data_IF_459860394024
#
_entry.id   IF_459860394024
#
_cell.length_a   1.000
_cell.length_b   1.000
_cell.length_c   1.000
_cell.angle_alpha   90.00
_cell.angle_beta   90.00
_cell.angle_gamma   90.00
#
_symmetry.space_group_name_H-M   'P 1'
#
loop_
_entity.id
_entity.type
_entity.pdbx_description
1 polymer ?
#
# COMPACT_ATOMS: atom_id res chain seq x y z
N UNK A 1 -8.71 14.86 -9.81
CA UNK A 1 -9.90 14.30 -9.61
C UNK A 1 -9.51 13.97 -8.22
N UNK A 2 -10.81 14.09 -7.01
CA UNK A 2 -11.41 14.03 -5.92
C UNK A 2 -11.92 12.56 -5.69
N UNK A 3 -11.63 11.79 -4.71
CA UNK A 3 -13.33 10.54 -4.40
C UNK A 3 -12.91 10.22 -2.80
N UNK A 4 -13.40 10.95 -1.83
CA UNK A 4 -13.87 10.61 -0.79
C UNK A 4 -15.35 10.18 -0.31
N UNK A 5 -15.06 9.73 1.26
CA UNK A 5 -16.65 8.29 1.68
C UNK A 5 -17.45 9.23 0.92
N UNK A 6 -17.79 10.26 0.96
CA UNK A 6 -19.55 11.22 1.06
C UNK A 6 -19.43 11.61 -0.36
N UNK A 7 -18.44 11.04 -1.20
CA UNK A 7 -18.52 11.63 -2.64
C UNK A 7 -19.79 10.00 -2.84
N UNK A 8 -21.40 11.15 -3.48
CA UNK A 8 -22.18 10.39 -4.09
C UNK A 8 -21.76 9.42 -5.37
N UNK A 9 -22.42 8.59 -5.63
CA UNK A 9 -21.89 6.85 -6.46
C UNK A 9 -21.96 7.59 -8.09
N UNK A 10 -22.51 8.33 -8.50
CA UNK A 10 -22.54 9.27 -10.20
C UNK A 10 -21.21 9.91 -10.26
N UNK A 11 -21.17 10.97 -9.04
CA UNK A 11 -19.98 11.60 -9.53
C UNK A 11 -18.49 10.55 -9.39
N UNK A 12 -18.89 9.51 -8.40
CA UNK A 12 -17.31 8.77 -8.72
C UNK A 12 -17.44 8.29 -9.36
N UNK A 13 -18.30 7.59 -10.39
CA UNK A 13 -18.58 6.71 -11.46
C UNK A 13 -17.68 8.05 -12.64
N UNK A 14 -17.94 9.53 -12.56
CA UNK A 14 -17.65 10.00 -13.68
C UNK A 14 -16.34 11.19 -13.65
N UNK A 15 -15.63 10.70 -12.08
CA UNK A 15 -14.31 11.36 -12.00
C UNK A 15 -13.71 10.12 -12.37
N UNK A 16 -13.59 8.68 -11.86
CA UNK A 16 -12.88 8.09 -13.24
C UNK A 16 -13.07 7.69 -13.84
N UNK A 17 -14.35 7.84 -15.15
CA UNK A 17 -14.22 8.03 -16.46
C UNK A 17 -12.98 9.07 -16.83
N UNK A 18 -13.55 10.31 -16.28
CA UNK A 18 -12.34 11.66 -16.66
C UNK A 18 -10.92 11.47 -16.20
N UNK A 19 -10.44 10.83 -15.28
CA UNK A 19 -9.28 9.97 -15.04
C UNK A 19 -8.93 9.26 -15.96
N UNK A 20 -9.79 8.02 -16.38
CA UNK A 20 -9.29 7.00 -17.27
C UNK A 20 -9.04 7.85 -18.31
N UNK A 21 -9.60 8.92 -18.91
CA UNK A 21 -9.98 8.91 -20.41
C UNK A 21 -9.23 10.37 -20.79
N UNK A 22 -9.05 11.03 -19.75
CA UNK A 22 -8.29 12.40 -20.23
C UNK A 22 -6.76 12.58 -19.92
N UNK A 23 -5.93 12.87 -20.83
CA UNK A 23 -4.76 13.25 -20.93
C UNK A 23 -4.28 14.43 -20.29
N UNK A 24 -5.18 15.03 -19.74
CA UNK A 24 -4.71 16.42 -19.01
C UNK A 24 -5.14 16.05 -17.51
N UNK A 25 -5.28 14.93 -17.09
CA UNK A 25 -5.78 14.71 -15.70
C UNK A 25 -4.32 14.00 -15.02
N UNK A 26 -3.78 14.57 -14.27
CA UNK A 26 -2.30 14.43 -13.75
C UNK A 26 -2.09 13.77 -12.38
N UNK A 27 -3.50 14.05 -11.24
CA UNK A 27 -3.76 13.15 -10.55
C UNK A 27 -5.04 13.43 -9.92
N UNK A 28 -5.38 11.89 -9.06
CA UNK A 28 -6.05 11.55 -9.11
C UNK A 28 -5.91 11.55 -7.16
N UNK A 29 -6.84 12.27 -6.12
CA UNK A 29 -6.61 11.92 -5.02
C UNK A 29 -8.25 10.57 -4.27
N UNK A 30 -7.77 10.04 -3.74
CA UNK A 30 -8.61 8.96 -2.74
C UNK A 30 -8.17 8.90 -1.26
N UNK A 31 -9.21 8.92 -0.68
CA UNK A 31 -8.95 8.11 0.91
C UNK A 31 -8.63 6.69 0.40
N UNK A 32 -7.83 6.07 1.00
CA UNK A 32 -7.44 4.16 1.35
C UNK A 32 -8.31 3.87 1.32
N UNK A 33 -9.58 4.16 2.23
CA UNK A 33 -10.82 2.97 2.75
C UNK A 33 -12.04 3.10 1.51
N UNK A 34 -11.72 4.29 0.88
CA UNK A 34 -12.94 4.75 -0.20
C UNK A 34 -12.18 3.47 -1.50
N UNK A 35 -11.00 3.74 -1.60
CA UNK A 35 -10.27 2.72 -2.82
C UNK A 35 -10.80 1.10 -2.61
N UNK A 36 -11.17 0.80 -1.23
CA UNK A 36 -11.23 -0.54 -0.92
C UNK A 36 -12.32 -1.04 -2.26
N UNK A 37 -13.13 -0.22 -2.76
CA UNK A 37 -14.56 -0.32 -3.60
C UNK A 37 -14.81 -1.25 -5.00
N UNK A 38 -13.44 -1.62 -5.07
CA UNK A 38 -13.40 -2.29 -6.62
C UNK A 38 -13.20 -1.47 -7.91
N UNK A 39 -12.42 0.04 -7.69
CA UNK A 39 -12.29 1.04 -8.83
C UNK A 39 -11.47 0.68 -9.88
N UNK A 40 -10.90 0.77 -10.92
CA UNK A 40 -10.23 0.61 -11.69
C UNK A 40 -9.56 2.20 -12.14
N UNK A 41 -8.12 2.05 -11.88
CA UNK A 41 -7.01 3.20 -12.38
C UNK A 41 -5.81 3.01 -12.98
N UNK A 42 -6.12 1.86 -13.72
CA UNK A 42 -5.01 1.54 -14.32
C UNK A 42 -4.16 2.54 -15.20
N UNK A 43 -5.04 4.14 -15.81
CA UNK A 43 -4.23 4.99 -16.00
C UNK A 43 -3.43 5.77 -15.03
N UNK A 44 -3.31 5.63 -13.66
CA UNK A 44 -2.09 5.25 -13.36
C UNK A 44 -0.99 4.54 -13.01
N UNK A 45 0.45 5.35 -13.22
CA UNK A 45 1.43 4.64 -12.99
C UNK A 45 2.28 5.15 -11.81
N UNK A 46 1.88 6.18 -11.29
CA UNK A 46 2.54 6.37 -10.19
C UNK A 46 1.67 6.40 -8.81
N UNK A 47 2.41 5.60 -7.80
CA UNK A 47 1.46 6.04 -6.53
C UNK A 47 2.04 6.45 -4.89
N UNK A 48 1.51 7.68 -4.43
CA UNK A 48 2.03 7.79 -3.63
C UNK A 48 1.23 7.54 -2.36
N UNK A 49 1.69 6.65 -1.33
CA UNK A 49 1.20 6.35 0.07
C UNK A 49 1.51 7.71 0.57
N UNK A 50 0.25 8.95 1.41
CA UNK A 50 0.73 9.96 1.86
C UNK A 50 0.68 9.32 3.78
N UNK A 51 0.08 8.51 4.15
CA UNK A 51 -0.21 8.04 5.09
C UNK A 51 -0.34 6.51 5.03
N UNK A 52 0.50 5.48 6.28
CA UNK A 52 0.68 4.03 6.59
C UNK A 52 -0.77 3.56 7.01
N UNK A 53 -1.45 2.33 7.01
CA UNK A 53 -2.17 2.24 7.80
C UNK A 53 -2.25 1.25 8.86
N UNK A 54 -2.20 0.59 9.79
CA UNK A 54 -1.94 -0.38 10.50
C UNK A 54 -1.86 -1.80 9.56
N UNK A 55 -2.97 -1.66 9.15
CA UNK A 55 -3.37 -2.98 8.34
C UNK A 55 -2.75 -2.95 6.65
N UNK A 56 -1.59 -3.48 6.23
CA UNK A 56 -0.95 -3.66 5.08
C UNK A 56 -1.85 -4.08 3.99
N UNK A 57 -2.88 -4.90 4.56
CA UNK A 57 -4.14 -5.27 3.28
C UNK A 57 -4.67 -3.89 2.48
N UNK A 58 -4.77 -2.82 3.11
CA UNK A 58 -5.03 -1.86 2.70
C UNK A 58 -4.80 -1.18 1.35
N UNK A 59 -3.63 -0.99 1.61
CA UNK A 59 -2.48 -0.56 1.22
C UNK A 59 -2.34 -1.39 -0.20
N UNK A 60 -1.75 -2.56 0.08
CA UNK A 60 -2.00 -3.54 -1.21
C UNK A 60 -2.99 -3.57 -2.24
N UNK A 61 -4.60 -3.20 -1.24
CA UNK A 61 -5.54 -3.42 -2.39
C UNK A 61 -5.84 -1.68 -2.91
N UNK A 62 -5.36 -1.04 -2.23
CA UNK A 62 -5.10 0.83 -2.52
C UNK A 62 -4.46 0.46 -4.26
N UNK A 63 -2.77 -0.19 -3.90
CA UNK A 63 -2.07 -0.12 -5.23
C UNK A 63 -3.18 -1.24 -6.16
N UNK A 64 -3.23 -2.71 -5.80
CA UNK A 64 -3.74 -3.08 -6.88
C UNK A 64 -5.43 -2.34 -7.84
N UNK A 65 -5.68 -1.32 -7.18
CA UNK A 65 -6.39 -0.36 -8.55
C UNK A 65 -5.63 0.19 -9.55
N UNK A 66 -4.43 0.26 -9.65
CA UNK A 66 -4.16 0.74 -10.69
C UNK A 66 -2.42 -0.51 -11.15
N UNK A 67 -2.24 -0.86 -10.19
CA UNK A 67 -1.40 -2.77 -10.79
C UNK A 67 -2.26 -3.12 -10.41
N UNK A 68 -2.97 -3.53 -12.20
CA UNK A 68 -4.02 -4.27 -11.99
C UNK A 68 -4.12 -4.85 -14.01
N UNK A 69 -4.15 -6.02 -14.05
CA UNK A 69 -4.64 -6.76 -14.99
C UNK A 69 -4.47 -5.72 -16.83
N UNK A 70 -3.69 -5.59 -17.67
CA UNK A 70 -4.04 -4.16 -18.29
C UNK A 70 -3.26 -3.25 -18.31
N UNK A 71 -2.79 -3.11 -17.31
CA UNK A 71 -1.36 -2.07 -17.22
C UNK A 71 -0.06 -2.60 -18.14
N UNK A 72 0.24 -1.51 -19.02
CA UNK A 72 1.48 -1.50 -19.80
C UNK A 72 2.62 -1.06 -19.33
N UNK A 73 2.72 0.27 -18.42
CA UNK A 73 3.66 0.84 -17.86
C UNK A 73 4.10 0.03 -16.22
N UNK A 74 5.28 0.47 -16.11
CA UNK A 74 6.14 0.34 -14.78
C UNK A 74 5.21 1.18 -13.87
N UNK A 75 4.61 0.73 -12.65
CA UNK A 75 4.25 0.98 -11.43
C UNK A 75 5.39 1.44 -10.53
N UNK A 76 5.12 2.91 -10.26
CA UNK A 76 5.93 3.03 -8.95
C UNK A 76 5.27 3.42 -7.63
N UNK A 77 5.68 2.51 -6.48
CA UNK A 77 4.74 3.02 -5.47
C UNK A 77 5.82 3.76 -4.56
N UNK A 78 5.18 5.14 -3.87
CA UNK A 78 6.23 5.82 -3.34
C UNK A 78 5.47 5.60 -1.46
N UNK A 79 5.92 5.61 -0.55
CA UNK A 79 5.48 5.56 0.75
C UNK A 79 6.36 7.23 1.90
N UNK A 80 5.67 7.52 1.87
CA UNK A 80 6.30 9.09 2.73
C UNK A 80 6.38 8.30 4.24
N UNK A 81 7.71 8.28 4.72
CA UNK A 81 7.31 8.12 6.43
C UNK A 81 8.53 9.36 7.17
N UNK A 82 7.80 9.89 8.15
CA UNK A 82 8.20 10.94 8.95
C UNK A 82 9.39 10.17 10.18
N UNK A 83 10.51 10.66 9.97
CA UNK A 83 12.12 9.94 10.40
C UNK A 83 11.62 10.70 11.93
N UNK A 84 11.58 9.81 13.19
CA UNK A 84 11.25 10.18 14.28
C UNK A 84 10.14 10.63 14.70
N UNK A 85 9.27 9.82 14.35
CA UNK A 85 7.85 9.79 14.97
C UNK A 85 7.08 8.79 14.60
N UNK A 86 5.96 8.51 15.50
CA UNK A 86 5.17 7.32 15.76
C UNK A 86 4.56 6.84 13.79
N UNK A 87 5.50 7.25 12.94
CA UNK A 87 4.90 6.86 11.37
C UNK A 87 5.45 5.24 11.53
N UNK A 88 7.03 5.71 11.88
CA UNK A 88 7.86 4.58 12.13
C UNK A 88 7.23 2.96 12.62
N UNK A 89 6.63 3.43 13.70
CA UNK A 89 6.36 2.50 14.55
C UNK A 89 5.01 1.89 13.99
N UNK A 90 4.37 2.72 13.24
CA UNK A 90 3.28 1.76 12.21
C UNK A 90 3.63 0.99 11.43
N UNK A 91 4.34 1.68 10.57
CA UNK A 91 5.15 0.70 9.31
C UNK A 91 5.48 -0.27 10.07
N UNK A 92 6.42 -0.09 10.94
CA UNK A 92 6.76 -1.37 11.62
C UNK A 92 5.89 -2.91 11.96
N UNK A 93 4.50 -2.54 12.78
CA UNK A 93 3.74 -3.02 13.17
C UNK A 93 3.16 -3.39 12.28
N UNK A 94 2.71 -2.68 10.75
CA UNK A 94 1.71 -3.31 9.23
C UNK A 94 2.89 -4.21 8.80
N UNK A 95 4.34 -4.10 8.44
CA UNK A 95 5.28 -4.73 7.99
C UNK A 95 5.11 -6.13 8.97
N UNK A 96 5.20 -6.20 9.92
CA UNK A 96 4.88 -7.73 10.61
C UNK A 96 3.83 -7.93 10.84
N UNK A 97 3.11 -7.91 10.61
CA UNK A 97 1.13 -8.33 10.14
C UNK A 97 1.26 -8.61 8.63
N UNK A 98 1.73 -8.14 7.85
CA UNK A 98 2.23 -8.38 6.46
C UNK A 98 3.08 -10.05 6.69
N UNK A 99 3.97 -9.96 7.04
CA UNK A 99 5.06 -11.23 7.02
C UNK A 99 4.52 -12.30 7.82
N UNK A 100 3.68 -12.10 8.66
CA UNK A 100 2.72 -13.18 9.59
C UNK A 100 1.74 -13.60 8.66
N UNK A 101 0.87 -12.63 8.10
CA UNK A 101 0.28 -13.33 7.14
C UNK A 101 0.89 -14.01 5.61
N UNK A 102 1.59 -13.68 5.26
CA UNK A 102 2.28 -14.41 4.41
C UNK A 102 3.28 -15.75 4.75
N UNK A 103 3.66 -15.88 6.05
CA UNK A 103 4.42 -17.36 6.11
C UNK A 103 3.17 -18.02 6.73
N UNK A 104 1.69 -17.33 7.35
CA UNK A 104 0.59 -18.58 7.12
C UNK A 104 0.20 -18.99 6.35
N UNK A 105 -0.20 -17.92 5.14
CA UNK A 105 -0.40 -18.54 3.43
C UNK A 105 0.12 -19.44 3.16
N UNK A 106 1.93 -19.41 2.98
CA UNK A 106 2.96 -20.56 2.20
C UNK A 106 3.01 -21.47 3.04
N UNK A 107 2.63 -22.15 4.68
CA UNK A 107 2.77 -22.83 5.30
C UNK A 107 1.18 -23.33 6.11
N UNK A 108 0.58 -24.29 5.08
CA UNK A 108 -0.72 -24.81 5.14
C UNK A 108 -0.61 -25.25 6.06
N UNK A 109 0.42 -25.95 6.79
CA UNK A 109 0.89 -26.90 7.72
C UNK A 109 1.88 -26.72 8.64
N UNK A 110 1.54 -26.56 9.87
CA UNK A 110 2.82 -26.69 11.02
C UNK A 110 2.81 -25.15 11.83
N UNK A 111 3.26 -25.90 12.93
CA UNK A 111 3.39 -24.92 14.36
C UNK A 111 3.35 -23.76 14.09
N UNK A 112 3.17 -22.27 14.76
CA UNK A 112 2.67 -21.16 14.95
C UNK A 112 4.19 -20.84 15.57
N UNK A 113 4.98 -21.36 16.30
CA UNK A 113 6.05 -21.17 16.81
C UNK A 113 7.00 -21.15 15.77
N UNK A 114 7.50 -21.99 15.26
CA UNK A 114 8.42 -21.84 14.32
C UNK A 114 8.28 -20.70 13.15
N UNK A 115 6.96 -20.24 12.92
CA UNK A 115 6.57 -19.28 11.94
C UNK A 115 7.31 -17.62 12.47
N UNK A 116 6.61 -18.03 14.27
CA UNK A 116 7.00 -17.01 14.90
C UNK A 116 8.42 -16.49 15.04
N UNK A 117 9.26 -17.81 15.20
CA UNK A 117 10.75 -17.64 15.53
C UNK A 117 11.25 -16.99 14.24
N UNK A 118 10.85 -17.61 12.63
CA UNK A 118 11.41 -17.35 11.41
C UNK A 118 10.90 -15.56 11.01
N UNK A 119 10.02 -14.75 11.68
CA UNK A 119 9.03 -13.62 11.69
C UNK A 119 10.06 -12.75 12.92
N UNK A 120 10.91 -13.50 13.70
CA UNK A 120 11.58 -12.48 14.69
C UNK A 120 12.95 -12.41 14.06
N UNK A 121 13.33 -13.49 13.14
CA UNK A 121 14.82 -13.05 12.84
C UNK A 121 14.60 -12.60 11.62
N UNK A 122 13.55 -12.17 10.96
CA UNK A 122 12.85 -11.19 10.16
C UNK A 122 12.57 -9.45 9.91
N UNK A 123 12.61 -9.81 11.20
CA UNK A 123 12.36 -8.12 11.83
C UNK A 123 14.13 -7.73 12.27
N UNK A 124 14.54 -8.27 12.85
CA UNK A 124 15.71 -7.84 13.13
C UNK A 124 16.85 -7.77 12.39
N UNK A 125 16.25 -8.15 10.66
CA UNK A 125 16.92 -7.87 9.68
C UNK A 125 16.50 -6.79 8.96
N UNK A 126 15.17 -6.04 9.35
CA UNK A 126 14.35 -5.10 7.81
C UNK A 126 14.96 -3.46 9.78
N UNK A 127 15.50 -4.27 10.70
CA UNK A 127 15.53 -2.88 11.70
C UNK A 127 17.16 -2.57 11.30
N UNK A 128 18.10 -3.35 10.61
CA UNK A 128 19.57 -3.52 10.10
C UNK A 128 19.82 -2.42 9.05
N UNK A 129 18.66 -2.64 7.90
CA UNK A 129 18.94 -2.28 6.67
C UNK A 129 18.38 -0.46 6.94
N UNK A 130 17.58 -0.33 8.10
CA UNK A 130 16.74 0.79 7.74
C UNK A 130 17.57 1.85 8.05
N UNK A 131 18.63 0.77 9.23
CA UNK A 131 20.14 1.77 10.11
C UNK A 131 21.01 2.08 8.89
N UNK A 132 21.07 1.01 8.18
CA UNK A 132 22.34 1.74 7.16
C UNK A 132 21.94 2.53 6.07
N UNK A 133 20.80 2.50 5.86
CA UNK A 133 19.96 3.87 4.79
C UNK A 133 20.00 4.89 5.59
N UNK A 134 20.12 5.10 7.06
CA UNK A 134 20.06 6.22 7.61
C UNK A 134 21.33 6.97 7.82
N UNK A 135 22.40 5.99 7.61
CA UNK A 135 23.76 6.55 7.50
C UNK A 135 24.27 7.15 6.15
N UNK A 136 23.60 7.14 5.35
CA UNK A 136 24.16 7.39 3.90
C UNK A 136 23.95 8.57 3.93
N UNK A 137 22.81 9.32 4.46
CA UNK A 137 22.20 10.99 4.58
C UNK A 137 23.06 11.47 5.10
#
# INVERSE_FOLDING_TARGET
EVIVGDTNIQNRSDSIKRFQNSKNSFIFLISTRAGGQGINLQAANKIILFDSDFNPQVDKQAIGRAYRIGQTRPVFVYRFVTKNTVEEKILEISQNKELFHEAFVENERQDTQEAMEYLAEQSKNIDQQSQFQTQID
#
